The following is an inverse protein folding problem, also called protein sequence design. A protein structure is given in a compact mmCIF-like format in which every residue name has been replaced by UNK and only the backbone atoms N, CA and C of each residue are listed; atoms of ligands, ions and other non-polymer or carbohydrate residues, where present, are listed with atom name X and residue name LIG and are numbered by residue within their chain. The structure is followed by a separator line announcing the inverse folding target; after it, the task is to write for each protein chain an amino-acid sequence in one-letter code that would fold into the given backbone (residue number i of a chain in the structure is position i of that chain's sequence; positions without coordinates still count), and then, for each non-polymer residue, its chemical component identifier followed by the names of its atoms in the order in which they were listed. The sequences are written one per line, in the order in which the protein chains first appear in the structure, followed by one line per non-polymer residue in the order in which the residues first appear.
data_IF_505839909093
#
_entry.id   IF_505839909093
#
_cell.length_a   1.000
_cell.length_b   1.000
_cell.length_c   1.000
_cell.angle_alpha   90.00
_cell.angle_beta   90.00
_cell.angle_gamma   90.00
#
_symmetry.space_group_name_H-M   'P 1'
#
loop_
_entity.id
_entity.type
_entity.pdbx_description
1 polymer ?
#
# COMPACT_ATOMS: atom_id res chain seq x y z
N UNK A 1 -10.71 -1.35 -20.04
CA UNK A 1 -10.25 -2.12 -19.67
C UNK A 1 -9.50 -2.63 -18.43
N UNK A 2 -9.76 -3.56 -17.47
CA UNK A 2 -10.03 -3.33 -16.00
C UNK A 2 -8.01 -4.30 -15.87
N UNK A 3 -7.34 -2.99 -15.77
CA UNK A 3 -5.95 -3.58 -15.82
C UNK A 3 -5.60 -4.60 -14.16
N UNK A 4 -4.87 -5.58 -14.29
CA UNK A 4 -4.13 -6.07 -13.03
C UNK A 4 -3.41 -5.74 -12.65
N UNK A 5 -3.20 -5.52 -11.10
CA UNK A 5 -2.22 -4.91 -10.35
C UNK A 5 -0.78 -5.36 -11.49
N UNK A 6 -0.33 -6.53 -11.70
CA UNK A 6 0.92 -6.90 -12.34
C UNK A 6 1.42 -5.76 -13.11
N UNK A 7 0.49 -5.45 -14.26
CA UNK A 7 0.82 -3.76 -15.02
C UNK A 7 1.83 -3.07 -14.24
N UNK A 8 1.29 -2.83 -13.22
CA UNK A 8 2.14 -1.68 -11.91
C UNK A 8 3.57 -1.79 -11.39
N UNK A 9 3.71 -3.31 -11.30
CA UNK A 9 4.81 -3.74 -10.83
C UNK A 9 5.79 -3.28 -11.18
N UNK A 10 6.60 -3.13 -12.60
CA UNK A 10 7.39 -2.68 -12.96
C UNK A 10 7.85 -0.89 -12.54
N UNK A 11 6.61 -0.70 -12.11
CA UNK A 11 6.46 0.81 -12.62
C UNK A 11 7.04 1.15 -10.88
N UNK A 12 6.87 0.56 -9.55
CA UNK A 12 6.70 0.84 -8.38
C UNK A 12 8.38 1.23 -7.72
N UNK A 13 8.86 1.09 -8.16
CA UNK A 13 10.35 1.90 -8.06
C UNK A 13 10.73 3.03 -8.47
N UNK A 14 9.82 3.56 -9.02
CA UNK A 14 10.26 4.61 -9.63
C UNK A 14 10.46 6.33 -8.62
N UNK A 15 11.21 6.66 -8.66
CA UNK A 15 11.56 7.86 -7.83
C UNK A 15 11.34 9.31 -8.52
N UNK A 16 10.60 9.26 -9.09
CA UNK A 16 9.79 10.79 -9.88
C UNK A 16 8.79 10.42 -9.02
N UNK A 17 8.60 11.87 -7.65
CA UNK A 17 7.43 12.32 -7.25
C UNK A 17 5.57 12.17 -8.24
N UNK A 18 6.20 13.29 -9.04
CA UNK A 18 4.59 13.13 -10.12
C UNK A 18 4.35 11.84 -10.54
N UNK A 19 5.28 10.79 -11.19
CA UNK A 19 4.62 9.88 -11.28
C UNK A 19 4.42 8.75 -10.31
N UNK A 20 4.99 8.90 -9.08
CA UNK A 20 4.73 7.64 -7.98
C UNK A 20 3.22 8.45 -7.59
N UNK A 21 2.94 9.46 -7.56
CA UNK A 21 1.38 10.10 -6.90
C UNK A 21 0.58 9.54 -8.31
N UNK A 22 0.79 9.53 -9.44
CA UNK A 22 -0.26 9.34 -10.55
C UNK A 22 -0.28 7.68 -10.60
N UNK A 23 1.04 6.81 -10.14
CA UNK A 23 0.75 5.65 -10.09
C UNK A 23 0.40 5.05 -8.69
N UNK A 24 -0.39 5.76 -7.90
CA UNK A 24 -0.83 5.49 -6.52
C UNK A 24 -2.24 5.67 -6.92
N UNK A 25 -2.77 6.99 -7.33
CA UNK A 25 -3.79 6.84 -7.75
C UNK A 25 -4.35 6.12 -8.51
N UNK A 26 -3.81 5.52 -10.06
CA UNK A 26 -3.88 4.47 -10.68
C UNK A 26 -4.18 3.17 -10.11
N UNK A 27 -3.34 3.09 -8.87
CA UNK A 27 -3.46 1.46 -8.58
C UNK A 27 -5.08 1.94 -7.73
N UNK A 28 -5.23 2.73 -6.60
CA UNK A 28 -6.47 2.75 -6.16
C UNK A 28 -7.29 2.72 -6.94
N UNK A 29 -7.67 3.29 -8.13
CA UNK A 29 -8.67 2.81 -9.09
C UNK A 29 -8.96 1.41 -9.45
N UNK A 30 -7.90 0.85 -9.67
CA UNK A 30 -8.26 -0.66 -9.73
C UNK A 30 -8.65 -1.59 -8.93
N UNK A 31 -8.35 -1.09 -7.70
CA UNK A 31 -8.33 -1.87 -6.59
C UNK A 31 -9.63 -1.26 -5.60
N UNK A 32 -10.12 -0.29 -6.60
CA UNK A 32 -11.58 -0.17 -6.14
C UNK A 32 -12.89 -1.25 -7.05
N UNK A 33 -11.76 -1.77 -7.57
CA UNK A 33 -12.85 -2.90 -8.73
C UNK A 33 -12.63 -4.40 -8.44
N UNK A 34 -13.88 -5.10 -7.99
CA UNK A 34 -13.87 -5.98 -6.45
C UNK A 34 -13.21 -7.91 -7.24
N UNK A 35 -11.82 -7.53 -7.75
CA UNK A 35 -11.45 -8.57 -8.73
C UNK A 35 -9.58 -8.62 -8.48
N UNK A 36 -9.31 -7.19 -8.14
CA UNK A 36 -7.92 -7.29 -8.66
C UNK A 36 -6.89 -8.07 -7.91
N UNK A 37 -7.10 -8.66 -6.95
CA UNK A 37 -6.32 -9.14 -6.04
C UNK A 37 -5.70 -10.82 -6.03
N UNK A 38 -6.62 -11.39 -6.58
CA UNK A 38 -6.87 -13.04 -6.13
C UNK A 38 -6.00 -13.74 -7.37
N UNK A 39 -5.19 -12.93 -8.65
CA UNK A 39 -4.80 -13.50 -9.07
C UNK A 39 -2.78 -13.14 -9.17
N UNK A 40 -2.75 -12.52 -8.04
CA UNK A 40 -1.37 -11.34 -7.65
C UNK A 40 -0.19 -12.40 -7.28
N UNK A 41 0.42 -13.04 -7.76
CA UNK A 41 1.60 -14.04 -7.79
C UNK A 41 3.07 -13.29 -6.96
N UNK A 42 2.72 -11.87 -7.31
CA UNK A 42 3.68 -10.57 -6.85
C UNK A 42 3.76 -9.89 -5.74
N UNK A 43 2.81 -10.78 -4.61
CA UNK A 43 2.19 -9.44 -3.75
C UNK A 43 3.00 -9.60 -2.47
N UNK A 44 4.08 -10.22 -2.22
CA UNK A 44 5.13 -9.56 -1.70
C UNK A 44 6.08 -8.27 -1.52
N UNK A 45 6.53 -8.66 -2.96
CA UNK A 45 7.26 -7.56 -3.77
C UNK A 45 6.38 -6.04 -3.51
N UNK A 46 5.26 -6.48 -4.56
CA UNK A 46 3.88 -4.63 -4.20
C UNK A 46 4.33 -4.77 -3.04
N UNK A 47 4.39 -5.18 -1.33
CA UNK A 47 3.75 -4.67 -0.38
C UNK A 47 4.85 -3.94 0.14
N UNK A 48 6.12 -4.66 0.00
CA UNK A 48 7.49 -4.06 0.01
C UNK A 48 7.76 -2.80 -0.48
N UNK A 49 7.37 -2.85 -1.85
CA UNK A 49 7.33 -1.32 -2.70
C UNK A 49 6.97 -0.71 -1.73
N UNK A 50 5.27 -0.53 -1.34
CA UNK A 50 4.38 0.21 -1.23
C UNK A 50 4.72 0.57 0.14
N UNK A 51 5.16 -0.63 0.85
CA UNK A 51 6.06 -0.17 2.24
C UNK A 51 6.70 0.85 2.42
N UNK A 52 7.83 0.91 1.12
CA UNK A 52 8.84 2.26 1.24
C UNK A 52 7.85 3.48 0.60
N UNK A 53 6.58 3.85 0.57
CA UNK A 53 5.62 4.93 0.40
C UNK A 53 5.83 5.38 1.16
N UNK A 54 5.30 4.38 2.41
CA UNK A 54 4.66 5.39 3.78
C UNK A 54 6.10 6.32 4.70
N UNK A 55 6.87 6.02 3.95
CA UNK A 55 7.81 7.16 4.82
C UNK A 55 8.56 7.98 3.80
N UNK A 56 7.50 8.31 3.09
CA UNK A 56 8.09 9.26 1.90
C UNK A 56 7.65 10.37 2.50
N UNK A 57 8.45 11.32 2.39
CA UNK A 57 8.61 12.68 2.63
C UNK A 57 7.21 13.70 1.92
N UNK A 58 7.29 13.02 0.59
CA UNK A 58 6.23 13.55 0.05
C UNK A 58 5.04 13.17 0.60
N UNK A 59 3.35 13.96 1.08
CA UNK A 59 2.71 13.39 1.96
C UNK A 59 1.73 12.60 0.99
N UNK A 60 1.89 12.77 -0.31
CA UNK A 60 0.49 12.66 -1.18
C UNK A 60 0.94 11.42 -1.24
N UNK A 61 2.28 11.05 -1.70
CA UNK A 61 2.78 9.41 -1.89
C UNK A 61 2.48 8.58 -0.50
N UNK A 62 3.28 9.21 0.73
CA UNK A 62 2.54 8.22 1.86
C UNK A 62 1.19 8.55 2.10
N UNK A 63 0.24 9.14 1.58
CA UNK A 63 -1.40 9.03 1.84
C UNK A 63 -1.88 7.86 0.49
N UNK A 64 -1.15 7.97 -0.61
CA UNK A 64 -1.67 6.96 -1.53
C UNK A 64 -0.91 5.73 -0.71
N UNK A 65 0.15 5.74 -0.59
CA UNK A 65 0.80 3.96 -0.19
C UNK A 65 -0.37 3.40 1.56
N UNK A 66 -0.65 4.44 1.88
CA UNK A 66 -1.32 3.82 3.73
C UNK A 66 -2.86 3.75 3.15
N UNK A 67 -3.38 4.20 1.86
CA UNK A 67 -4.95 4.11 1.45
C UNK A 67 -4.72 2.61 0.45
N UNK A 68 -3.54 2.01 -0.56
CA UNK A 68 -3.37 0.90 -0.55
C UNK A 68 -3.20 -0.47 0.36
N UNK A 69 -2.31 0.15 1.04
CA UNK A 69 -2.33 -1.01 2.34
C UNK A 69 -3.36 -1.23 2.95
N UNK A 70 -4.31 -0.46 3.28
CA UNK A 70 -5.41 -0.56 3.80
C UNK A 70 -6.46 -1.38 2.93
N UNK A 71 -6.63 -1.45 1.93
CA UNK A 71 -7.48 -2.16 0.97
C UNK A 71 -7.17 -3.56 0.94
N UNK A 72 -5.67 -3.75 0.88
CA UNK A 72 -4.62 -4.79 0.44
C UNK A 72 -5.18 -5.53 1.83
N UNK A 73 -4.90 -5.39 3.14
CA UNK A 73 -5.17 -5.74 4.12
C UNK A 73 -6.53 -6.01 4.64
N UNK A 74 -8.08 -5.48 4.11
CA UNK A 74 -8.55 -5.64 4.32
C UNK A 74 -9.25 -6.86 3.38
N UNK A 75 -8.81 -6.98 1.93
CA UNK A 75 -8.97 -8.16 1.12
C UNK A 75 -7.84 -9.53 1.14
N UNK A 76 -7.13 -9.48 2.06
CA UNK A 76 -5.88 -10.36 2.43
C UNK A 76 -6.50 -11.18 3.77
N UNK A 77 -7.37 -10.47 4.67
CA UNK A 77 -7.59 -10.64 5.85
C UNK A 77 -5.95 -11.62 6.32
N UNK A 78 -6.40 -12.73 6.50
CA UNK A 78 -5.74 -13.25 7.55
C UNK A 78 -4.33 -13.42 6.85
N UNK A 79 -4.43 -13.51 5.47
CA UNK A 79 -3.19 -13.98 4.68
C UNK A 79 -2.40 -12.68 4.58
N UNK A 80 -2.56 -11.50 5.65
CA UNK A 80 -1.73 -9.95 5.34
C UNK A 80 -1.12 -9.98 6.56
N UNK A 81 -1.16 -11.38 7.49
CA UNK A 81 -0.45 -10.83 9.01
C UNK A 81 1.29 -10.91 8.50
N UNK A 82 1.60 -12.21 7.58
CA UNK A 82 3.40 -11.51 7.31
C UNK A 82 3.92 -10.48 7.37
N UNK A 83 2.99 -9.61 6.86
CA UNK A 83 3.34 -8.24 6.26
C UNK A 83 3.52 -7.58 7.32
N UNK A 84 3.06 -7.48 8.22
CA UNK A 84 2.54 -6.54 9.75
C UNK A 84 4.38 -5.93 9.92
N UNK A 85 5.12 -6.81 10.25
CA UNK A 85 6.12 -6.14 10.12
C UNK A 85 6.91 -5.50 9.19
N UNK A 86 7.11 -5.68 7.88
CA UNK A 86 7.06 -4.90 6.86
C UNK A 86 6.90 -3.40 7.00
N UNK A 87 5.53 -3.52 7.45
CA UNK A 87 4.88 -2.16 7.59
C UNK A 87 4.44 -1.26 8.69
N UNK A 88 5.09 -2.25 9.84
CA UNK A 88 5.72 -1.06 11.28
C UNK A 88 7.42 -1.08 10.41
N UNK A 89 8.09 -1.78 10.03
CA UNK A 89 9.20 -0.92 9.55
C UNK A 89 8.95 0.17 9.09
N UNK A 90 8.39 0.79 8.31
CA UNK A 90 8.02 1.73 7.36
C UNK A 90 7.57 2.60 7.61
N UNK A 91 7.05 2.72 8.95
CA UNK A 91 6.54 3.49 9.88
C UNK A 91 7.80 3.83 11.07
N UNK A 92 8.84 3.54 10.93
CA UNK A 92 9.60 3.44 12.24
C UNK A 92 10.42 4.96 12.54
N UNK A 93 10.16 5.98 11.41
CA UNK A 93 10.24 7.23 11.28
C UNK A 93 9.80 7.93 11.90
N UNK A 94 8.58 7.65 11.71
CA UNK A 94 7.32 8.68 12.58
C UNK A 94 7.19 8.36 13.65
N UNK A 95 6.74 9.68 14.34
CA UNK A 95 6.54 9.87 15.50
C UNK A 95 5.27 8.78 16.23
N UNK A 96 5.34 7.48 17.16
CA UNK A 96 4.70 6.80 17.55
C UNK A 96 3.30 6.97 17.50
N UNK A 97 2.70 8.57 18.14
CA UNK A 97 1.21 8.89 17.87
C UNK A 97 0.63 8.93 16.05
N UNK A 98 1.55 9.03 15.74
CA UNK A 98 1.03 8.96 14.11
C UNK A 98 0.78 7.85 13.76
N UNK A 99 1.87 7.06 13.87
CA UNK A 99 1.46 5.83 13.59
C UNK A 99 0.71 4.52 14.29
N UNK A 100 0.59 4.87 15.86
CA UNK A 100 -0.62 4.03 16.58
C UNK A 100 -2.19 4.90 15.57
N UNK A 101 -2.45 5.89 15.33
CA UNK A 101 -3.42 6.26 14.83
C UNK A 101 -3.52 6.21 13.94
N UNK A 102 -2.94 5.98 12.92
CA UNK A 102 -3.22 4.89 11.70
C UNK A 102 -3.43 3.49 11.63
N UNK A 103 -2.41 2.95 12.86
CA UNK A 103 -2.55 1.67 12.86
C UNK A 103 -3.71 1.10 13.89
N UNK A 104 -4.12 1.93 14.63
CA UNK A 104 -5.77 1.85 14.78
C UNK A 104 -7.09 1.84 13.82
N UNK A 105 -6.67 2.51 13.01
CA UNK A 105 -7.59 2.60 11.93
C UNK A 105 -7.99 1.51 10.76
N UNK A 106 -6.61 0.84 10.87
CA UNK A 106 -6.37 -0.58 10.06
C UNK A 106 -6.84 -1.38 10.71
N UNK A 107 -7.47 -1.54 12.04
CA UNK A 107 -7.35 -2.56 13.13
C UNK A 107 -8.27 -2.47 13.89
N UNK A 108 -9.16 -1.35 13.91
CA UNK A 108 -10.45 -1.59 14.02
C UNK A 108 -11.52 -1.18 13.47
N UNK A 109 -12.23 -1.64 12.98
CA UNK A 109 -13.42 -2.78 12.39
C UNK A 109 -13.69 -3.97 12.58
N UNK A 110 -14.15 -3.87 13.81
CA UNK A 110 -15.10 -4.91 14.78
C UNK A 110 -16.16 -4.08 15.01
#
# INVERSE_FOLDING_TARGET
MAGSLQQFIPLLTTQDIKKRIQLGNDILSCLRTPSGLLDFEEIGFFIDSIASWLSNSNFKVAQNGIEIMIIVAEEMKEEFKPYISTIHNGFYNEPPNVVFGKLILLTSKD
#
